data_IF_271879546918
#
_entry.id   IF_271879546918
#
_cell.length_a   1.000
_cell.length_b   1.000
_cell.length_c   1.000
_cell.angle_alpha   90.00
_cell.angle_beta   90.00
_cell.angle_gamma   90.00
#
_symmetry.space_group_name_H-M   'P 1'
#
loop_
_entity.id
_entity.type
_entity.pdbx_description
1 polymer ?
#
# COMPACT_ATOMS: atom_id res chain seq x y z
N UNK A 1 50.48 -41.98 -46.47
CA UNK A 1 49.52 -40.63 -46.12
C UNK A 1 48.19 -41.08 -45.62
N UNK A 2 47.67 -40.18 -45.14
CA UNK A 2 46.54 -40.36 -43.98
C UNK A 2 46.84 -40.05 -42.40
N UNK A 3 47.40 -39.53 -41.39
CA UNK A 3 47.29 -39.14 -39.89
C UNK A 3 45.76 -38.83 -39.85
N UNK A 4 44.89 -39.20 -38.75
CA UNK A 4 43.85 -38.54 -38.55
C UNK A 4 43.96 -37.96 -37.59
N UNK A 5 43.42 -36.91 -37.35
CA UNK A 5 43.38 -36.05 -36.06
C UNK A 5 42.04 -35.69 -35.35
N UNK A 6 41.41 -36.49 -34.86
CA UNK A 6 40.34 -36.48 -33.53
C UNK A 6 40.40 -35.04 -32.78
N UNK A 7 39.66 -33.77 -33.09
CA UNK A 7 39.40 -32.80 -32.30
C UNK A 7 38.60 -32.55 -31.36
N UNK A 8 38.58 -33.22 -30.25
CA UNK A 8 37.62 -32.82 -29.12
C UNK A 8 37.39 -31.51 -28.79
N UNK A 9 36.17 -31.64 -29.35
CA UNK A 9 35.75 -29.75 -28.61
C UNK A 9 35.05 -30.09 -28.09
N UNK A 10 35.34 -29.42 -26.54
CA UNK A 10 34.77 -29.82 -24.86
C UNK A 10 33.72 -28.58 -24.87
N UNK A 11 32.46 -28.81 -25.19
CA UNK A 11 31.59 -27.91 -24.93
C UNK A 11 31.48 -27.78 -23.30
N UNK A 12 31.69 -26.50 -23.07
CA UNK A 12 31.79 -25.97 -21.42
C UNK A 12 30.18 -25.56 -21.04
N UNK A 13 29.53 -26.73 -20.66
CA UNK A 13 27.88 -25.87 -20.29
C UNK A 13 27.91 -25.81 -19.04
N UNK A 14 28.07 -24.26 -19.23
CA UNK A 14 27.48 -23.32 -18.11
C UNK A 14 26.64 -23.53 -17.28
N UNK A 15 26.76 -24.57 -16.20
CA UNK A 15 25.18 -24.31 -15.00
C UNK A 15 25.10 -23.03 -14.52
N UNK A 16 24.54 -22.23 -15.56
CA UNK A 16 23.34 -20.71 -15.11
C UNK A 16 22.88 -21.09 -14.10
N UNK A 17 22.83 -21.49 -12.73
CA UNK A 17 21.65 -21.14 -11.75
C UNK A 17 20.30 -20.54 -12.05
N UNK A 18 19.92 -21.19 -12.99
CA UNK A 18 18.17 -20.62 -12.62
C UNK A 18 17.40 -20.62 -11.65
N UNK A 19 17.95 -19.89 -11.17
CA UNK A 19 16.97 -19.23 -9.60
C UNK A 19 15.39 -18.88 -10.93
N UNK A 20 14.41 -19.29 -10.24
CA UNK A 20 13.08 -19.54 -10.62
C UNK A 20 12.78 -17.91 -10.13
N UNK A 21 12.43 -17.36 -11.44
CA UNK A 21 12.11 -15.70 -11.32
C UNK A 21 10.93 -15.73 -10.90
N UNK A 22 10.34 -15.21 -9.91
CA UNK A 22 8.97 -15.79 -9.76
C UNK A 22 8.19 -14.19 -10.24
N UNK A 23 8.40 -14.34 -11.69
CA UNK A 23 7.44 -13.46 -12.69
C UNK A 23 7.87 -12.16 -12.51
N UNK A 24 8.12 -11.51 -11.26
CA UNK A 24 8.76 -10.29 -11.09
C UNK A 24 9.57 -9.25 -11.77
N UNK A 25 9.14 -8.36 -12.27
CA UNK A 25 10.02 -7.41 -13.46
C UNK A 25 11.92 -7.32 -12.60
N UNK A 26 12.35 -6.50 -13.85
CA UNK A 26 13.31 -6.52 -13.21
C UNK A 26 13.07 -4.72 -12.26
N UNK A 27 14.10 -4.17 -11.50
CA UNK A 27 13.54 -3.14 -10.79
C UNK A 27 13.63 -2.01 -11.32
N UNK A 28 12.79 -0.81 -11.28
CA UNK A 28 12.36 0.17 -12.27
C UNK A 28 13.12 1.09 -11.01
N UNK A 29 13.75 2.17 -11.45
CA UNK A 29 14.12 2.79 -10.66
C UNK A 29 14.08 4.39 -10.81
N UNK A 30 13.23 5.36 -10.40
CA UNK A 30 12.31 6.57 -10.43
C UNK A 30 12.81 7.15 -9.20
N UNK A 31 12.30 8.77 -9.34
CA UNK A 31 13.00 9.86 -8.31
C UNK A 31 11.44 10.13 -8.27
N UNK A 32 11.07 11.40 -7.62
CA UNK A 32 10.31 12.27 -7.18
C UNK A 32 10.17 13.50 -8.13
N UNK A 33 9.15 13.49 -8.92
CA UNK A 33 8.99 14.69 -9.79
C UNK A 33 8.64 15.98 -9.55
N UNK A 34 7.99 16.18 -8.11
CA UNK A 34 8.27 17.35 -7.34
C UNK A 34 8.25 17.02 -5.69
N UNK A 35 9.02 18.13 -5.11
CA UNK A 35 9.30 18.39 -3.95
C UNK A 35 9.18 19.98 -3.59
N UNK A 36 8.25 20.17 -2.19
CA UNK A 36 8.44 21.24 -1.72
C UNK A 36 8.11 21.09 -0.07
N UNK A 37 7.44 22.07 0.72
CA UNK A 37 7.84 21.85 2.16
C UNK A 37 6.44 23.01 2.14
N UNK A 38 5.48 22.23 2.88
CA UNK A 38 4.27 23.46 3.15
C UNK A 38 4.64 24.27 4.27
N UNK A 39 3.72 25.17 4.31
CA UNK A 39 3.27 25.85 5.35
C UNK A 39 2.76 24.92 6.40
N UNK A 40 2.69 25.12 8.00
CA UNK A 40 2.05 24.66 9.36
C UNK A 40 0.72 24.48 8.56
N UNK A 41 0.26 23.22 8.70
CA UNK A 41 -0.87 22.40 8.11
C UNK A 41 -2.37 22.99 9.37
N UNK A 42 -2.17 23.47 10.23
CA UNK A 42 -2.98 24.40 11.29
C UNK A 42 -2.85 25.65 10.79
N UNK A 43 -2.28 26.17 9.75
CA UNK A 43 -2.82 27.91 9.10
C UNK A 43 -3.16 27.20 7.99
N UNK A 44 -3.18 26.34 7.30
CA UNK A 44 -3.68 25.78 5.71
C UNK A 44 -5.38 26.36 5.90
N UNK A 45 -5.73 26.54 4.94
CA UNK A 45 -7.08 26.84 4.65
C UNK A 45 -7.70 25.89 5.06
N UNK A 46 -8.79 25.80 6.40
CA UNK A 46 -9.59 24.56 6.35
C UNK A 46 -11.27 25.18 5.90
N UNK A 47 -11.07 24.33 4.30
CA UNK A 47 -12.76 24.19 4.23
C UNK A 47 -13.05 23.10 4.66
N UNK A 48 -14.04 23.33 5.50
CA UNK A 48 -14.88 21.88 6.11
C UNK A 48 -15.80 21.24 5.44
N UNK A 49 -16.18 21.96 4.59
CA UNK A 49 -17.51 21.42 4.01
C UNK A 49 -17.08 21.81 2.26
N UNK A 50 -16.28 21.46 1.83
CA UNK A 50 -16.02 20.72 0.99
C UNK A 50 -16.14 19.57 0.31
N UNK A 51 -17.25 19.37 -0.76
CA UNK A 51 -17.63 17.83 -1.39
C UNK A 51 -16.72 17.55 -2.39
N UNK A 52 -16.33 16.12 -2.24
CA UNK A 52 -15.68 15.65 -3.61
C UNK A 52 -16.33 14.96 -4.40
N UNK A 53 -16.63 15.17 -5.92
CA UNK A 53 -17.25 13.99 -7.18
C UNK A 53 -16.07 12.75 -7.31
N UNK A 54 -16.61 11.72 -6.89
CA UNK A 54 -16.02 10.37 -7.15
C UNK A 54 -16.74 9.32 -7.93
N UNK A 55 -18.01 9.81 -9.17
CA UNK A 55 -18.65 9.42 -9.84
C UNK A 55 -17.48 8.85 -11.07
N UNK A 56 -15.98 9.31 -11.04
CA UNK A 56 -15.09 8.14 -12.01
C UNK A 56 -14.79 7.06 -11.28
N UNK A 57 -15.10 6.77 -10.48
CA UNK A 57 -14.68 5.45 -9.70
C UNK A 57 -15.90 3.86 -9.92
N UNK A 58 -17.01 4.87 -10.68
CA UNK A 58 -17.83 3.90 -10.78
C UNK A 58 -17.68 2.97 -11.77
N UNK A 59 -16.90 3.47 -12.90
CA UNK A 59 -16.40 2.79 -14.01
C UNK A 59 -15.61 1.97 -14.15
N UNK A 60 -14.45 1.86 -12.61
CA UNK A 60 -13.19 1.77 -13.06
C UNK A 60 -13.08 0.34 -11.59
N UNK A 61 -13.60 0.60 -10.16
CA UNK A 61 -13.86 -0.14 -9.45
C UNK A 61 -14.90 -0.29 -9.00
N UNK A 62 -15.61 -1.46 -9.59
CA UNK A 62 -17.52 -1.03 -8.63
C UNK A 62 -17.24 -1.77 -7.37
N UNK A 63 -17.80 -0.81 -6.71
CA UNK A 63 -18.23 -0.87 -5.20
C UNK A 63 -19.61 -1.75 -5.49
N UNK A 64 -19.85 -3.00 -5.04
CA UNK A 64 -20.64 -3.39 -4.87
C UNK A 64 -21.84 -3.20 -3.54
N UNK A 65 -22.25 -2.19 -4.00
CA UNK A 65 -23.21 -1.66 -3.06
C UNK A 65 -24.14 -2.50 -2.75
N UNK A 66 -24.68 -3.77 -3.80
CA UNK A 66 -25.81 -4.73 -3.58
C UNK A 66 -24.75 -5.92 -3.69
N UNK A 67 -24.02 -6.25 -2.34
CA UNK A 67 -23.63 -7.73 -1.95
C UNK A 67 -24.71 -8.81 -1.87
N UNK A 68 -26.22 -7.77 -0.97
CA UNK A 68 -27.01 -8.89 -0.79
C UNK A 68 -27.59 -9.15 -1.94
N UNK A 69 -27.71 -9.06 -3.02
CA UNK A 69 -28.62 -9.24 -4.47
C UNK A 69 -28.46 -10.65 -4.69
N UNK A 70 -29.10 -11.78 -4.54
CA UNK A 70 -29.07 -12.75 -5.57
C UNK A 70 -27.89 -13.97 -5.65
N UNK A 71 -27.43 -14.64 -4.77
CA UNK A 71 -27.11 -16.15 -4.75
C UNK A 71 -27.45 -16.49 -6.32
N UNK A 72 -26.94 -16.78 -7.39
CA UNK A 72 -27.55 -17.62 -8.81
C UNK A 72 -27.21 -19.06 -8.21
N UNK A 73 -26.85 -19.36 -7.70
CA UNK A 73 -26.15 -21.12 -7.13
C UNK A 73 -26.82 -21.35 -6.16
N UNK A 74 -27.16 -20.98 -4.87
CA UNK A 74 -28.20 -21.68 -3.98
C UNK A 74 -27.62 -22.97 -3.12
N UNK A 75 -26.19 -22.68 -3.40
CA UNK A 75 -25.45 -23.96 -2.62
C UNK A 75 -25.03 -23.44 -1.84
N UNK A 76 -25.80 -24.04 -0.76
CA UNK A 76 -25.19 -24.12 0.87
C UNK A 76 -24.01 -24.70 0.74
N UNK A 77 -22.73 -24.73 0.69
CA UNK A 77 -21.60 -25.24 1.12
C UNK A 77 -21.71 -25.17 2.59
N UNK A 78 -22.33 -26.21 3.33
CA UNK A 78 -22.54 -26.50 4.47
C UNK A 78 -21.08 -27.06 4.81
N UNK A 79 -19.79 -26.07 4.60
CA UNK A 79 -18.66 -26.27 4.80
C UNK A 79 -18.34 -25.60 6.04
N UNK A 80 -18.46 -26.52 7.54
CA UNK A 80 -17.55 -25.44 8.50
C UNK A 80 -16.82 -25.89 8.36
N UNK A 81 -15.93 -24.50 8.19
CA UNK A 81 -14.18 -24.46 8.36
C UNK A 81 -13.78 -24.69 9.50
N UNK A 82 -12.78 -26.06 9.81
CA UNK A 82 -12.39 -26.64 10.56
C UNK A 82 -11.92 -25.59 11.58
N UNK A 83 -11.39 -24.70 10.76
CA UNK A 83 -10.32 -23.65 11.89
C UNK A 83 -11.26 -22.06 12.46
N UNK A 84 -12.53 -22.11 11.86
CA UNK A 84 -13.21 -21.04 12.34
C UNK A 84 -13.47 -21.00 13.73
N UNK A 85 -12.72 -19.61 14.18
CA UNK A 85 -13.22 -19.67 15.62
C UNK A 85 -14.43 -19.56 16.06
N UNK A 86 -14.73 -20.49 16.85
CA UNK A 86 -16.18 -20.88 17.32
C UNK A 86 -16.60 -20.23 18.89
N UNK A 87 -15.44 -19.41 19.35
CA UNK A 87 -15.66 -19.14 20.86
C UNK A 87 -14.84 -17.68 21.01
N UNK A 88 -15.06 -16.61 21.24
CA UNK A 88 -14.15 -15.33 21.54
C UNK A 88 -13.30 -15.27 22.42
N UNK A 89 -11.61 -15.63 21.86
CA UNK A 89 -11.26 -15.55 23.02
C UNK A 89 -10.62 -14.94 24.06
N UNK A 90 -10.35 -15.34 25.23
CA UNK A 90 -9.77 -14.20 26.30
C UNK A 90 -9.19 -13.28 25.96
N UNK A 91 -9.74 -11.84 26.09
CA UNK A 91 -8.90 -10.72 25.88
C UNK A 91 -8.54 -10.35 27.32
N UNK A 92 -7.39 -10.09 27.37
CA UNK A 92 -7.10 -9.42 28.77
C UNK A 92 -7.40 -7.96 28.07
N UNK A 93 -8.96 -7.97 29.69
CA UNK A 93 -9.45 -6.43 29.27
C UNK A 93 -8.53 -5.03 29.60
N UNK A 94 -8.32 -4.37 28.45
CA UNK A 94 -7.91 -3.24 28.50
C UNK A 94 -8.26 -2.53 28.81
N UNK A 95 -8.88 -1.66 30.08
CA UNK A 95 -9.74 -0.91 29.88
C UNK A 95 -9.96 0.29 29.40
N UNK A 96 -10.57 1.19 28.71
CA UNK A 96 -11.12 1.54 27.75
C UNK A 96 -10.88 3.22 28.53
N UNK A 97 -9.53 3.52 28.10
CA UNK A 97 -9.08 5.13 28.88
C UNK A 97 -9.47 6.20 28.31
N UNK A 98 -9.98 6.01 26.77
CA UNK A 98 -10.72 7.07 26.59
C UNK A 98 -11.89 6.57 25.08
N UNK A 99 -13.04 7.47 25.28
CA UNK A 99 -13.91 7.20 23.66
C UNK A 99 -14.53 8.81 23.35
N UNK A 100 -14.15 9.05 22.32
CA UNK A 100 -14.62 10.15 21.76
C UNK A 100 -15.20 9.90 20.29
N UNK A 101 -15.76 10.83 19.28
CA UNK A 101 -16.44 10.65 18.18
C UNK A 101 -15.07 10.82 17.21
N UNK A 102 -15.14 9.89 16.24
CA UNK A 102 -14.23 10.35 14.82
C UNK A 102 -15.15 11.10 13.76
N UNK A 103 -14.86 11.38 12.85
CA UNK A 103 -15.11 11.89 11.50
C UNK A 103 -16.23 10.62 10.99
N UNK A 104 -17.14 11.24 10.21
CA UNK A 104 -17.78 10.09 9.51
C UNK A 104 -17.64 9.83 7.92
N UNK A 105 -18.37 8.87 7.17
CA UNK A 105 -17.94 8.75 6.09
C UNK A 105 -18.33 9.68 5.17
N UNK A 106 -18.71 10.79 5.26
CA UNK A 106 -19.29 12.18 4.33
C UNK A 106 -20.01 11.66 3.08
N UNK A 107 -20.74 10.60 2.96
CA UNK A 107 -21.58 10.11 1.86
C UNK A 107 -20.68 9.03 0.84
N UNK A 108 -19.15 8.73 0.94
CA UNK A 108 -18.77 8.01 0.46
C UNK A 108 -18.78 6.49 0.87
N UNK A 109 -18.91 5.58 -0.08
CA UNK A 109 -18.83 3.83 0.23
C UNK A 109 -17.95 2.98 -0.73
N UNK A 110 -17.41 2.37 0.15
CA UNK A 110 -17.58 2.05 1.42
C UNK A 110 -16.05 3.54 2.11
N UNK A 111 -16.50 3.40 3.35
CA UNK A 111 -15.84 4.44 4.06
C UNK A 111 -14.43 4.86 4.37
N UNK A 112 -13.20 3.12 3.79
CA UNK A 112 -12.18 3.43 3.46
C UNK A 112 -11.13 4.16 4.64
N UNK A 113 -11.65 3.33 5.40
CA UNK A 113 -10.87 4.03 6.79
C UNK A 113 -9.52 3.98 7.35
N UNK A 114 -8.87 4.75 7.47
CA UNK A 114 -7.55 4.65 7.94
C UNK A 114 -6.95 5.68 8.74
N UNK A 115 -5.90 4.95 9.64
CA UNK A 115 -5.66 6.41 11.02
C UNK A 115 -4.26 5.67 12.18
N UNK A 116 -3.86 6.44 12.12
CA UNK A 116 -2.99 5.86 13.25
C UNK A 116 -2.26 6.90 14.32
N UNK A 117 -1.73 6.69 15.57
CA UNK A 117 -1.66 7.06 16.97
C UNK A 117 -0.23 7.16 17.02
N UNK A 118 0.15 8.64 17.54
CA UNK A 118 1.05 8.78 18.07
C UNK A 118 1.19 9.28 19.46
N UNK A 119 2.31 9.48 19.45
CA UNK A 119 2.73 10.09 21.11
C UNK A 119 1.39 10.63 22.12
N UNK A 120 1.25 11.84 20.90
CA UNK A 120 0.10 13.15 21.37
C UNK A 120 -0.87 13.13 20.65
N UNK A 121 -0.96 12.84 19.53
CA UNK A 121 -2.16 12.79 18.34
C UNK A 121 -2.80 11.37 18.04
N UNK A 122 -3.57 11.13 17.54
CA UNK A 122 -4.40 10.22 16.51
C UNK A 122 -4.68 11.39 14.94
N UNK A 123 -4.29 10.24 14.13
CA UNK A 123 -4.42 11.03 12.92
C UNK A 123 -5.52 10.15 12.67
N UNK A 124 -6.86 10.27 11.88
CA UNK A 124 -7.91 9.38 11.50
C UNK A 124 -7.92 10.30 10.11
N UNK A 125 -8.14 8.93 9.25
CA UNK A 125 -8.75 9.29 8.08
C UNK A 125 -9.87 8.67 7.09
N UNK A 126 -10.50 8.98 6.66
CA UNK A 126 -11.80 8.68 6.43
C UNK A 126 -12.46 8.91 4.83
N UNK A 127 -12.00 8.07 4.07
CA UNK A 127 -12.09 8.17 2.65
C UNK A 127 -10.71 9.14 1.84
N UNK A 128 -11.99 10.34 1.38
CA UNK A 128 -11.60 11.36 1.16
C UNK A 128 -11.16 12.75 2.11
N UNK A 129 -11.52 12.31 3.54
CA UNK A 129 -11.38 13.36 4.63
C UNK A 129 -10.26 12.52 5.68
N UNK A 130 -9.60 13.49 6.49
CA UNK A 130 -8.99 13.45 7.53
C UNK A 130 -9.10 14.53 8.69
N UNK A 131 -9.00 14.07 10.33
CA UNK A 131 -8.95 14.94 11.18
C UNK A 131 -7.85 14.74 12.25
N UNK A 132 -7.21 15.04 12.62
CA UNK A 132 -6.02 15.60 13.76
C UNK A 132 -6.86 15.55 14.96
N UNK A 133 -6.58 14.54 15.93
CA UNK A 133 -6.85 14.80 17.65
C UNK A 133 -5.81 14.77 18.49
N UNK A 134 -6.07 15.42 19.66
CA UNK A 134 -4.92 15.05 20.39
C UNK A 134 -5.31 13.55 21.77
N UNK A 135 -4.91 13.28 22.62
CA UNK A 135 -4.89 12.10 23.17
C UNK A 135 -6.27 12.19 24.14
N UNK A 136 -7.00 13.28 24.14
CA UNK A 136 -7.94 13.87 25.39
C UNK A 136 -9.40 13.46 24.60
N UNK A 137 -9.07 13.38 23.15
CA UNK A 137 -9.56 13.36 22.09
C UNK A 137 -10.22 14.66 21.70
N UNK A 138 -9.77 15.88 21.67
CA UNK A 138 -10.52 17.47 21.17
C UNK A 138 -9.39 17.08 20.31
N UNK A 139 -10.61 17.62 18.99
CA UNK A 139 -9.85 17.44 17.36
C UNK A 139 -9.29 18.77 17.47
N UNK A 140 -7.78 18.89 17.09
CA UNK A 140 -7.39 19.77 16.40
C UNK A 140 -7.41 20.19 15.14
N UNK A 141 -7.42 19.39 14.02
CA UNK A 141 -7.54 19.66 12.87
C UNK A 141 -8.71 19.20 12.25
N UNK A 142 -9.50 19.45 11.18
CA UNK A 142 -10.87 19.39 10.48
C UNK A 142 -11.76 18.82 10.91
N UNK A 143 -12.95 18.40 10.28
CA UNK A 143 -12.46 17.48 8.97
C UNK A 143 -11.91 18.11 7.87
N UNK A 144 -11.20 17.85 7.42
CA UNK A 144 -10.78 18.75 5.85
C UNK A 144 -10.19 17.35 5.09
N UNK A 145 -10.50 17.78 3.19
CA UNK A 145 -10.08 17.36 2.42
C UNK A 145 -8.39 16.92 2.34
N UNK A 146 -8.44 15.06 2.14
CA UNK A 146 -7.02 14.63 1.76
C UNK A 146 -5.94 16.00 1.44
N UNK A 147 -6.51 15.99 0.13
CA UNK A 147 -5.94 17.15 -0.81
C UNK A 147 -4.87 18.33 0.17
N UNK A 148 -6.10 18.79 1.21
CA UNK A 148 -5.50 20.09 1.95
C UNK A 148 -4.23 19.68 2.22
N UNK A 149 -3.23 18.86 2.53
CA UNK A 149 -1.84 18.60 2.94
C UNK A 149 -0.79 19.06 2.23
N UNK A 150 -1.50 18.82 0.78
CA UNK A 150 -1.07 18.93 -0.23
C UNK A 150 -1.24 20.25 -1.38
N UNK A 151 -2.16 20.84 -0.57
CA UNK A 151 -2.56 22.10 -1.28
C UNK A 151 -1.26 22.70 -1.69
N UNK A 152 -1.21 23.27 -2.77
CA UNK A 152 -0.10 24.23 -3.65
C UNK A 152 0.74 23.26 -4.49
N UNK A 153 0.40 21.83 -4.10
CA UNK A 153 1.54 21.18 -5.44
C UNK A 153 0.90 21.11 -6.50
N UNK A 154 1.71 20.77 -7.84
CA UNK A 154 0.79 20.56 -8.95
C UNK A 154 0.13 19.07 -8.93
N UNK A 155 -1.23 19.08 -9.54
CA UNK A 155 -1.03 18.28 -10.04
C UNK A 155 -2.23 17.31 -9.00
N UNK A 156 -2.40 18.24 -8.00
CA UNK A 156 -2.90 17.78 -6.75
C UNK A 156 -4.40 17.67 -6.77
N UNK A 157 -5.21 16.66 -6.40
CA UNK A 157 -6.91 15.71 -6.65
C UNK A 157 -6.73 15.39 -5.30
N UNK A 158 -7.74 15.01 -4.85
CA UNK A 158 -8.35 14.51 -3.86
C UNK A 158 -9.03 12.97 -4.45
N UNK A 159 -8.35 12.43 -4.89
CA UNK A 159 -8.99 11.05 -5.66
C UNK A 159 -9.35 9.65 -5.03
N UNK A 160 -8.76 10.04 -3.52
CA UNK A 160 -8.63 8.96 -2.57
C UNK A 160 -7.21 7.96 -2.42
N UNK A 161 -7.89 7.31 -1.72
CA UNK A 161 -6.94 5.80 -0.62
C UNK A 161 -5.62 5.88 -0.21
N UNK A 162 -6.45 6.86 0.95
CA UNK A 162 -5.36 7.68 1.82
C UNK A 162 -4.99 6.62 2.86
N UNK A 163 -3.52 6.98 3.42
CA UNK A 163 -2.56 6.29 3.92
C UNK A 163 -1.87 6.85 4.89
N UNK A 164 -2.23 7.14 6.54
CA UNK A 164 -1.43 7.46 7.58
C UNK A 164 -0.80 6.59 8.62
N UNK A 165 0.12 7.08 8.28
CA UNK A 165 1.14 6.28 9.51
C UNK A 165 2.17 7.19 10.34
N UNK A 166 2.54 6.40 11.64
CA UNK A 166 3.33 7.37 12.35
C UNK A 166 4.78 6.12 12.49
N UNK A 167 5.71 6.86 12.00
CA UNK A 167 7.03 6.34 12.48
C UNK A 167 7.85 6.58 13.52
N UNK A 168 7.33 5.70 14.76
CA UNK A 168 7.75 5.76 16.03
C UNK A 168 9.13 6.04 15.97
N UNK A 169 10.23 5.50 15.03
CA UNK A 169 11.64 5.29 14.73
C UNK A 169 11.86 6.64 14.89
N UNK A 170 11.05 7.49 13.67
CA UNK A 170 11.74 8.77 13.35
C UNK A 170 11.04 9.93 14.06
N UNK A 171 9.96 9.31 14.91
CA UNK A 171 9.22 10.40 15.68
C UNK A 171 8.35 11.37 14.35
N UNK A 172 7.85 10.74 13.62
CA UNK A 172 7.27 11.59 12.26
C UNK A 172 6.05 11.01 11.55
N UNK A 173 4.98 11.47 11.12
CA UNK A 173 4.08 11.24 10.30
C UNK A 173 4.28 11.19 8.84
N UNK A 174 3.68 9.80 8.38
CA UNK A 174 3.55 9.57 6.81
C UNK A 174 1.93 9.81 6.48
N UNK A 175 1.96 11.07 5.42
CA UNK A 175 0.24 10.50 4.30
C UNK A 175 0.52 10.54 3.19
N UNK A 176 0.12 9.59 2.93
CA UNK A 176 -0.24 9.31 1.48
C UNK A 176 -1.58 9.48 0.39
N UNK A 177 -1.61 9.70 -0.37
CA UNK A 177 -2.73 9.49 -1.30
C UNK A 177 -2.70 9.28 -3.34
N UNK A 178 -3.47 8.54 -3.57
CA UNK A 178 -2.98 8.85 -4.98
C UNK A 178 -3.68 10.07 -5.67
N UNK A 179 -3.23 10.66 -6.87
CA UNK A 179 -3.96 11.90 -7.77
C UNK A 179 -4.01 11.49 -9.09
N UNK A 180 -5.19 11.62 -9.43
CA UNK A 180 -5.51 11.31 -10.91
C UNK A 180 -5.89 12.51 -12.14
N UNK A 181 -4.99 13.27 -12.08
CA UNK A 181 -5.73 14.76 -12.68
C UNK A 181 -5.95 14.34 -14.09
N UNK A 182 -5.74 13.49 -14.73
CA UNK A 182 -5.89 13.50 -16.50
C UNK A 182 -6.53 12.15 -16.39
N UNK A 183 -7.30 11.42 -15.50
CA UNK A 183 -7.84 10.03 -15.52
C UNK A 183 -9.05 9.98 -17.03
N UNK A 184 -9.16 8.76 -17.56
CA UNK A 184 -8.63 7.80 -17.43
C UNK A 184 -7.19 7.73 -17.97
N UNK A 185 -6.54 9.02 -18.24
CA UNK A 185 -4.71 8.45 -19.12
C UNK A 185 -4.00 9.20 -17.91
N UNK A 186 -2.64 8.55 -17.79
CA UNK A 186 -1.83 9.24 -17.16
C UNK A 186 -1.21 10.27 -17.58
N UNK A 187 -0.08 11.18 -16.93
CA UNK A 187 0.54 10.70 -15.65
C UNK A 187 -0.68 10.90 -14.68
N UNK A 188 -0.28 9.26 -13.95
CA UNK A 188 -0.62 9.20 -12.41
C UNK A 188 0.31 9.55 -11.50
N UNK A 189 -0.18 9.60 -10.18
CA UNK A 189 0.66 10.09 -8.89
C UNK A 189 0.35 9.70 -7.90
N UNK A 190 1.24 9.37 -6.88
CA UNK A 190 1.48 9.20 -5.52
C UNK A 190 2.20 10.21 -5.00
N UNK A 191 0.96 10.91 -4.20
CA UNK A 191 1.26 12.29 -3.45
C UNK A 191 1.63 11.42 -1.79
N UNK A 192 2.92 12.14 -1.80
CA UNK A 192 4.05 11.38 -0.11
C UNK A 192 4.37 12.41 0.52
N UNK A 193 3.67 12.52 2.17
CA UNK A 193 4.32 13.89 2.57
C UNK A 193 4.69 12.96 4.23
N UNK A 194 5.66 13.45 4.26
CA UNK A 194 6.62 13.38 5.53
C UNK A 194 6.21 14.58 6.87
N UNK A 195 5.62 14.69 8.29
CA UNK A 195 6.03 15.91 8.91
C UNK A 195 7.08 15.91 9.03
N UNK A 196 7.22 17.68 9.70
CA UNK A 196 9.02 17.63 10.05
C UNK A 196 9.42 17.19 11.19
N UNK A 197 7.92 17.47 12.26
CA UNK A 197 8.23 16.77 13.58
C UNK A 197 7.14 15.91 13.82
N UNK A 198 6.83 15.56 14.93
CA UNK A 198 6.00 14.55 16.10
C UNK A 198 4.76 15.28 15.89
N UNK A 199 4.60 16.50 15.79
CA UNK A 199 3.79 17.70 15.49
C UNK A 199 2.96 17.58 13.91
N UNK A 200 1.97 16.61 13.73
CA UNK A 200 1.46 16.43 12.08
C UNK A 200 0.54 17.86 11.86
N UNK A 201 0.81 18.62 12.77
CA UNK A 201 -0.40 19.96 12.48
C UNK A 201 0.66 21.08 12.10
N UNK A 202 1.83 20.78 11.98
CA UNK A 202 3.23 21.57 11.97
C UNK A 202 3.53 21.29 10.19
N UNK A 203 4.47 21.55 9.45
CA UNK A 203 4.87 21.56 8.46
C UNK A 203 5.15 20.13 7.62
N UNK A 204 5.32 20.12 6.39
CA UNK A 204 5.48 19.11 5.85
C UNK A 204 6.72 18.74 4.91
N UNK A 205 7.28 17.82 4.22
CA UNK A 205 8.32 17.52 3.10
C UNK A 205 6.88 16.73 2.15
N UNK A 206 6.67 17.35 1.24
CA UNK A 206 5.42 17.19 0.10
C UNK A 206 6.64 16.76 -1.30
N UNK A 207 6.22 15.45 -1.15
CA UNK A 207 6.93 14.69 -2.53
C UNK A 207 5.22 14.11 -3.15
N UNK A 208 5.68 14.41 -5.17
CA UNK A 208 5.32 13.66 -5.97
C UNK A 208 6.18 12.40 -6.74
N UNK A 209 5.25 11.18 -6.88
CA UNK A 209 5.74 10.07 -7.48
C UNK A 209 5.31 9.97 -8.37
N UNK A 210 5.59 10.12 -10.29
CA UNK A 210 4.41 9.51 -11.03
C UNK A 210 4.80 8.19 -12.06
N UNK A 211 3.36 7.63 -11.98
CA UNK A 211 2.92 6.20 -12.33
C UNK A 211 2.74 6.75 -13.98
N UNK A 212 3.17 5.38 -14.91
CA UNK A 212 2.59 5.36 -15.69
C UNK A 212 0.99 4.38 -16.10
N UNK A 213 0.67 3.73 -15.24
CA UNK A 213 -0.28 3.08 -14.50
C UNK A 213 -1.00 3.32 -13.44
N UNK A 214 -2.19 3.33 -13.49
CA UNK A 214 -2.68 3.78 -12.46
C UNK A 214 -2.71 3.12 -10.81
N UNK A 215 -2.48 3.95 -9.51
CA UNK A 215 -1.79 2.85 -8.67
C UNK A 215 -2.74 3.12 -7.58
N UNK A 216 -3.74 2.47 -8.03
CA UNK A 216 -4.70 1.99 -7.17
C UNK A 216 -4.33 1.40 -5.82
N UNK A 217 -5.04 1.50 -4.89
CA UNK A 217 -5.25 0.90 -3.46
C UNK A 217 -3.51 0.70 -2.89
N UNK A 218 -3.39 1.67 -2.55
CA UNK A 218 -1.96 2.10 -1.75
C UNK A 218 -1.97 1.34 -0.59
N UNK A 219 -0.96 0.89 -0.14
CA UNK A 219 -0.86 -0.09 1.53
C UNK A 219 0.86 0.61 1.42
N UNK A 220 0.48 1.28 2.31
CA UNK A 220 2.27 1.83 2.74
C UNK A 220 2.64 1.11 4.24
N UNK A 221 4.11 0.85 4.25
CA UNK A 221 4.70 0.34 5.37
C UNK A 221 5.63 1.12 6.01
N UNK A 222 6.16 0.82 6.98
CA UNK A 222 7.41 1.64 7.56
C UNK A 222 8.45 0.15 7.76
N UNK A 223 9.60 0.27 7.25
CA UNK A 223 10.88 -0.64 7.55
C UNK A 223 11.95 0.18 7.74
N UNK A 224 13.12 -0.61 8.13
CA UNK A 224 14.21 -0.14 8.60
C UNK A 224 15.38 1.00 7.69
N UNK A 225 14.99 0.32 6.22
CA UNK A 225 15.72 1.62 5.15
C UNK A 225 14.60 2.25 4.22
N UNK A 226 13.57 2.46 4.32
CA UNK A 226 12.71 2.92 3.28
C UNK A 226 11.19 2.59 3.74
N UNK A 227 10.29 3.53 2.69
CA UNK A 227 8.96 3.32 2.62
C UNK A 227 8.43 2.52 1.97
N UNK A 228 7.98 1.37 2.07
CA UNK A 228 7.57 0.48 1.22
C UNK A 228 5.83 0.34 0.52
N UNK A 229 5.58 0.83 0.14
CA UNK A 229 4.19 0.25 -0.53
C UNK A 229 3.54 -0.54 -1.66
N UNK A 230 3.21 -0.83 -1.44
CA UNK A 230 1.96 -1.85 -2.25
C UNK A 230 0.76 -1.54 -3.04
N UNK A 231 0.72 -1.65 -4.36
CA UNK A 231 -0.23 -0.81 -5.22
C UNK A 231 -1.00 -2.02 -6.29
N UNK A 232 -2.40 -1.72 -6.24
CA UNK A 232 -2.71 -2.37 -7.67
C UNK A 232 -2.69 -1.37 -9.07
N UNK A 233 -2.07 -2.14 -10.12
CA UNK A 233 -1.94 -1.05 -11.52
C UNK A 233 -3.03 -1.86 -12.09
N UNK A 234 -3.99 -0.40 -12.77
CA UNK A 234 -4.53 -0.35 -14.11
C UNK A 234 -4.02 0.30 -14.85
N UNK A 235 -4.07 -0.53 -16.43
CA UNK A 235 -3.14 0.39 -17.51
C UNK A 235 -4.31 1.35 -17.85
N UNK A 236 -3.40 2.84 -18.17
CA UNK A 236 -3.81 3.94 -18.57
C UNK A 236 -4.69 3.51 -19.69
N UNK A 237 -6.27 4.56 -19.98
CA UNK A 237 -6.74 4.98 -21.00
C UNK A 237 -7.71 3.93 -20.85
N UNK A 238 -7.41 2.34 -20.96
CA UNK A 238 -8.18 1.22 -20.68
C UNK A 238 -8.75 0.36 -19.49
N UNK A 239 -8.08 1.08 -18.05
CA UNK A 239 -8.39 0.62 -17.08
C UNK A 239 -8.46 -0.83 -16.60
N UNK A 240 -7.44 -1.39 -17.26
CA UNK A 240 -7.76 -3.13 -17.27
C UNK A 240 -6.21 -3.66 -16.25
N UNK A 241 -6.92 -4.35 -15.34
CA UNK A 241 -5.62 -4.69 -14.55
C UNK A 241 -4.36 -5.42 -15.45
N UNK A 242 -3.82 -4.81 -14.35
CA UNK A 242 -2.25 -5.14 -14.93
C UNK A 242 -1.46 -6.16 -14.31
N UNK A 243 -2.14 -6.54 -12.54
CA UNK A 243 -1.42 -7.19 -11.54
C UNK A 243 -1.10 -5.86 -10.22
N UNK A 244 -0.40 -6.23 -9.27
CA UNK A 244 0.14 -5.72 -8.36
C UNK A 244 1.27 -5.16 -8.72
N UNK A 245 2.03 -4.26 -7.76
CA UNK A 245 3.45 -4.15 -7.88
C UNK A 245 3.87 -3.60 -5.99
N UNK A 246 5.17 -3.74 -5.68
CA UNK A 246 5.97 -3.28 -4.59
C UNK A 246 6.56 -2.19 -5.34
N UNK A 247 6.66 -1.45 -4.44
CA UNK A 247 7.86 0.02 -4.50
C UNK A 247 8.42 0.48 -3.04
N UNK A 248 9.66 0.68 -2.99
CA UNK A 248 10.14 1.33 -1.84
C UNK A 248 10.60 2.84 -2.61
N UNK A 249 10.49 3.48 -1.39
CA UNK A 249 10.70 4.46 -1.30
C UNK A 249 12.00 5.17 -0.06
N UNK A 250 12.97 5.99 -0.87
CA UNK A 250 14.00 6.13 0.23
C UNK A 250 14.24 6.83 1.84
N UNK A 251 13.86 6.31 2.61
CA UNK A 251 13.41 7.11 3.84
C UNK A 251 14.33 7.82 4.71
N UNK A 252 15.56 7.45 3.93
CA UNK A 252 16.66 8.44 4.87
C UNK A 252 16.54 9.82 4.24
N UNK A 253 16.63 9.54 2.66
CA UNK A 253 16.37 11.12 2.43
C UNK A 253 15.14 11.77 2.34
N UNK A 254 14.13 11.32 2.44
CA UNK A 254 12.44 11.73 2.83
C UNK A 254 12.47 12.64 4.23
N UNK A 255 12.91 11.78 5.05
CA UNK A 255 13.46 12.31 6.54
C UNK A 255 13.87 13.37 6.57
N UNK A 256 15.02 13.78 5.72
CA UNK A 256 16.07 14.76 5.46
C UNK A 256 15.27 15.88 4.56
N UNK A 257 13.85 15.62 4.03
CA UNK A 257 13.35 16.82 3.34
C UNK A 257 14.65 16.70 1.50
N UNK A 258 15.28 15.82 1.33
CA UNK A 258 15.74 15.84 -0.25
C UNK A 258 14.93 16.16 -0.91
N UNK A 259 14.89 16.65 -1.94
CA UNK A 259 13.79 17.03 -2.79
C UNK A 259 13.66 15.90 -3.89
N UNK A 260 14.56 14.69 -4.11
CA UNK A 260 14.66 13.78 -5.32
C UNK A 260 15.02 12.17 -4.32
N UNK A 261 13.94 12.07 -3.65
CA UNK A 261 14.44 10.62 -3.13
C UNK A 261 14.01 9.59 -4.03
N UNK A 262 14.76 8.87 -4.50
CA UNK A 262 14.65 7.27 -5.26
C UNK A 262 13.51 6.70 -4.74
N UNK A 263 12.97 5.93 -5.87
CA UNK A 263 11.95 4.89 -5.72
C UNK A 263 11.78 3.97 -6.58
N UNK A 264 12.24 2.52 -5.77
CA UNK A 264 12.65 1.46 -6.21
C UNK A 264 11.03 0.81 -6.88
N UNK A 265 11.03 0.20 -7.93
CA UNK A 265 9.47 -0.60 -7.70
C UNK A 265 9.76 -2.02 -9.06
N UNK A 266 9.34 -3.05 -8.11
CA UNK A 266 9.12 -4.50 -8.97
C UNK A 266 7.51 -4.62 -9.36
N UNK A 267 7.38 -4.58 -10.61
CA UNK A 267 5.87 -4.95 -11.38
C UNK A 267 5.63 -6.28 -11.10
N UNK A 268 4.49 -7.02 -10.56
CA UNK A 268 4.43 -8.11 -10.53
C UNK A 268 3.22 -8.73 -11.57
N UNK A 269 3.09 -10.25 -12.00
CA UNK A 269 2.15 -10.32 -13.08
C UNK A 269 0.51 -10.07 -12.66
N UNK A 270 -0.04 -10.49 -13.68
CA UNK A 270 -0.98 -9.67 -13.27
C UNK A 270 -2.13 -11.64 -12.58
N UNK A 271 -1.71 -11.91 -12.75
CA UNK A 271 -2.31 -13.32 -11.57
C UNK A 271 -1.78 -13.65 -10.63
N UNK A 272 -0.83 -12.55 -9.83
CA UNK A 272 -0.90 -12.30 -8.41
C UNK A 272 -1.59 -11.56 -7.43
N UNK A 273 -2.14 -11.90 -6.77
CA UNK A 273 -2.92 -11.55 -5.69
C UNK A 273 -1.97 -10.42 -5.05
N UNK A 274 -2.86 -9.22 -4.28
CA UNK A 274 -2.28 -8.06 -4.27
C UNK A 274 -1.66 -8.62 -2.63
N UNK A 275 -0.27 -8.07 -2.55
CA UNK A 275 0.59 -8.04 -1.06
C UNK A 275 0.28 -6.76 -0.45
N UNK A 276 0.94 -7.48 0.80
CA UNK A 276 1.35 -6.25 1.84
C UNK A 276 2.92 -6.51 2.39
N UNK A 277 3.20 -5.39 2.29
CA UNK A 277 4.39 -4.99 2.78
C UNK A 277 4.46 -5.57 4.49
N UNK A 278 5.60 -5.94 5.15
CA UNK A 278 5.65 -5.65 6.74
C UNK A 278 5.52 -4.58 7.17
N UNK A 279 5.08 -3.55 8.49
CA UNK A 279 5.62 -2.83 8.78
C UNK A 279 5.98 -2.78 10.33
N UNK A 280 6.77 -2.47 11.13
CA UNK A 280 7.61 -2.46 11.70
C UNK A 280 7.56 -1.24 12.81
N UNK A 281 6.50 -1.60 14.13
CA UNK A 281 6.20 -0.76 15.13
C UNK A 281 7.01 -0.84 16.13
N UNK A 282 8.16 -1.44 16.14
CA UNK A 282 9.80 -1.42 17.19
C UNK A 282 10.79 -1.11 16.48
N UNK A 283 11.92 -1.80 17.30
CA UNK A 283 13.01 -2.06 16.84
C UNK A 283 13.05 -2.22 15.86
N UNK A 284 13.95 -1.49 14.40
CA UNK A 284 14.27 -2.08 13.33
C UNK A 284 15.39 -3.65 13.52
N UNK A 285 15.24 -4.17 12.56
CA UNK A 285 15.83 -5.21 12.12
C UNK A 285 16.97 -5.11 12.13
N UNK A 286 18.51 -5.30 11.65
CA UNK A 286 19.47 -4.80 11.19
C UNK A 286 19.29 -4.37 10.08
N UNK A 287 20.29 -3.41 9.18
CA UNK A 287 19.99 -2.37 8.06
C UNK A 287 19.71 -3.16 6.71
N UNK A 288 20.50 -4.51 6.67
CA UNK A 288 20.36 -5.34 5.62
C UNK A 288 20.03 -6.35 5.45
N UNK A 289 18.61 -6.14 6.47
CA UNK A 289 17.17 -7.17 6.51
C UNK A 289 16.38 -6.47 5.57
N UNK A 290 16.04 -7.47 4.42
CA UNK A 290 15.38 -6.90 3.42
C UNK A 290 13.26 -6.48 3.96
N UNK A 291 12.46 -5.94 3.43
CA UNK A 291 11.23 -5.89 3.68
C UNK A 291 10.54 -7.12 3.46
N UNK A 292 10.05 -7.99 4.17
CA UNK A 292 8.84 -9.02 4.05
C UNK A 292 7.60 -8.45 3.46
N UNK A 293 7.31 -9.35 2.11
CA UNK A 293 6.29 -9.05 2.09
C UNK A 293 5.20 -10.26 1.75
N UNK A 294 4.36 -10.52 2.20
CA UNK A 294 3.70 -11.09 2.19
C UNK A 294 2.32 -11.16 0.62
N UNK A 295 2.09 -12.49 0.36
CA UNK A 295 1.03 -12.65 0.07
C UNK A 295 0.34 -14.29 0.25
N UNK A 296 -0.98 -14.01 0.00
CA UNK A 296 -1.88 -15.18 0.24
C UNK A 296 -1.73 -15.75 -1.36
N UNK A 297 -1.97 -17.26 -1.41
CA UNK A 297 -2.28 -17.89 -2.85
C UNK A 297 -3.57 -18.88 -2.36
N UNK A 298 -4.22 -18.69 -3.13
CA UNK A 298 -5.61 -19.63 -2.76
C UNK A 298 -5.77 -20.54 -3.57
N UNK A 299 -6.49 -21.62 -2.83
CA UNK A 299 -6.60 -22.71 -4.23
C UNK A 299 -5.83 -24.14 -3.63
N UNK A 300 -6.01 -24.63 -4.95
CA UNK A 300 -5.23 -26.11 -4.80
C UNK A 300 -3.09 -24.99 -4.48
N UNK A 301 -2.74 -25.77 -3.35
CA UNK A 301 -1.72 -25.40 -3.11
C UNK A 301 -1.14 -23.90 -2.42
N UNK A 302 -2.45 -23.96 -1.55
CA UNK A 302 -2.59 -22.53 -1.11
C UNK A 302 -1.67 -22.23 -0.01
N UNK A 303 -1.00 -21.50 -0.09
CA UNK A 303 0.50 -20.84 0.88
C UNK A 303 0.09 -19.34 1.17
N UNK A 304 0.66 -19.06 2.20
CA UNK A 304 1.45 -17.46 2.31
C UNK A 304 2.80 -17.80 1.88
N UNK A 305 2.85 -17.00 0.94
CA UNK A 305 4.85 -16.34 0.04
C UNK A 305 4.80 -15.44 0.84
N UNK A 306 6.28 -15.24 1.57
CA UNK A 306 7.07 -14.23 2.12
C UNK A 306 8.37 -14.04 1.20
N UNK A 307 8.10 -12.56 0.38
CA UNK A 307 9.46 -12.53 -0.54
C UNK A 307 9.74 -11.35 0.30
N UNK A 308 11.00 -11.27 -0.24
CA UNK A 308 12.52 -10.53 0.27
C UNK A 308 12.27 -9.21 -0.44
N UNK A 309 11.89 -8.07 -0.07
CA UNK A 309 12.23 -6.79 -0.70
C UNK A 309 13.77 -6.36 -0.20
N UNK A 310 15.07 -6.52 -0.99
CA UNK A 310 15.93 -5.72 -0.65
C UNK A 310 15.92 -4.51 -1.79
N UNK A 311 16.21 -3.16 -0.98
CA UNK A 311 16.77 -1.82 -1.69
C UNK A 311 17.84 -1.65 -1.83
N UNK A 312 18.43 -1.66 -2.62
CA UNK A 312 20.11 -1.34 -2.68
C UNK A 312 20.02 0.43 -3.03
N UNK A 313 20.34 1.17 -1.90
CA UNK A 313 20.34 2.63 -2.12
C UNK A 313 21.41 3.33 -2.38
N UNK A 314 22.80 2.34 -2.66
CA UNK A 314 23.97 2.95 -3.40
C UNK A 314 23.72 2.55 -4.87
N UNK A 315 23.55 1.40 -5.40
CA UNK A 315 23.19 1.19 -6.82
C UNK A 315 21.62 0.58 -6.84
N UNK A 316 20.66 1.51 -6.98
CA UNK A 316 19.26 1.10 -7.22
C UNK A 316 18.47 -0.18 -8.17
N UNK A 317 19.76 -0.34 -9.31
CA UNK A 317 19.38 -1.47 -10.33
C UNK A 317 19.83 -2.70 -9.41
N UNK A 318 20.39 -2.94 -8.87
CA UNK A 318 20.48 -4.28 -7.93
C UNK A 318 19.78 -4.44 -6.62
N UNK A 319 18.54 -3.85 -6.75
CA UNK A 319 17.64 -4.15 -5.76
C UNK A 319 17.48 -5.57 -6.09
N UNK A 320 16.78 -6.12 -5.24
CA UNK A 320 15.86 -7.62 -5.56
C UNK A 320 14.53 -8.05 -4.74
N UNK A 321 13.66 -8.69 -5.48
CA UNK A 321 12.28 -9.17 -5.13
C UNK A 321 12.36 -10.32 -5.53
N UNK A 322 12.31 -11.60 -4.30
CA UNK A 322 12.30 -13.29 -4.57
C UNK A 322 11.56 -13.58 -3.13
N UNK A 323 10.91 -15.01 -3.63
CA UNK A 323 10.35 -15.75 -2.50
C UNK A 323 11.46 -16.10 -1.23
N UNK A 324 11.60 -15.77 -0.23
CA UNK A 324 12.43 -15.85 0.52
C UNK A 324 11.39 -17.59 1.62
N UNK A 325 10.24 -17.91 1.61
CA UNK A 325 9.93 -18.72 2.40
C UNK A 325 8.01 -18.37 1.93
N UNK A 326 7.63 -19.87 1.63
CA UNK A 326 6.50 -20.88 1.59
C UNK A 326 6.08 -21.14 2.61
N UNK A 327 4.34 -20.79 3.46
CA UNK A 327 3.89 -21.28 4.52
C UNK A 327 2.71 -22.79 3.56
N UNK A 328 2.86 -23.71 3.12
CA UNK A 328 1.70 -24.23 3.38
C UNK A 328 0.75 -23.82 3.96
N UNK A 329 -0.23 -23.91 3.85
CA UNK A 329 -1.65 -23.76 4.38
C UNK A 329 -2.74 -24.65 4.22
N UNK A 330 -4.13 -24.61 4.71
CA UNK A 330 -4.96 -25.06 3.94
C UNK A 330 -5.79 -24.33 3.00
N UNK A 331 -6.23 -25.09 1.99
CA UNK A 331 -7.12 -24.33 0.79
C UNK A 331 -8.50 -23.47 1.35
N UNK A 332 -8.37 -22.31 0.86
CA UNK A 332 -9.33 -21.94 1.32
C UNK A 332 -10.08 -20.93 -0.22
N UNK A 333 -11.02 -20.70 0.06
CA UNK A 333 -11.79 -19.88 -1.37
C UNK A 333 -11.60 -18.64 -1.15
N UNK A 334 -11.21 -17.46 -2.07
CA UNK A 334 -11.52 -16.02 -1.86
C UNK A 334 -13.11 -15.81 -2.47
N UNK A 335 -13.49 -14.32 -1.88
CA UNK A 335 -14.60 -13.83 -2.93
C UNK A 335 -14.25 -13.67 -3.95
N UNK A 336 -15.51 -14.33 -4.71
CA UNK A 336 -14.40 -13.98 -6.56
C UNK A 336 -14.38 -15.25 -6.98
N UNK A 337 -14.99 -15.03 -8.41
CA UNK A 337 -15.05 -15.91 -9.13
C UNK A 337 -16.01 -17.68 -8.80
N UNK A 338 -17.33 -16.45 -8.58
CA UNK A 338 -18.76 -17.64 -8.31
C UNK A 338 -18.78 -18.00 -6.93
N UNK A 339 -17.65 -18.23 -6.44
CA UNK A 339 -17.63 -17.98 -4.85
C UNK A 339 -18.12 -16.99 -4.08
N UNK A 340 -19.15 -17.37 -2.83
CA UNK A 340 -19.79 -16.76 -2.17
C UNK A 340 -19.56 -17.19 -0.88
N UNK A 341 -18.56 -16.20 0.01
CA UNK A 341 -18.62 -16.81 1.48
C UNK A 341 -19.42 -16.22 2.77
N UNK A 342 -20.59 -17.41 2.92
CA UNK A 342 -21.09 -16.49 4.08
C UNK A 342 -20.80 -16.25 5.22
N UNK A 343 -20.60 -14.97 6.17
CA UNK A 343 -20.36 -14.68 6.74
C UNK A 343 -21.47 -14.50 7.89
N UNK A 344 -21.88 -14.89 8.94
CA UNK A 344 -23.25 -15.08 9.75
C UNK A 344 -22.98 -14.00 10.82
N UNK A 345 -23.26 -13.10 10.16
CA UNK A 345 -23.74 -11.71 11.51
C UNK A 345 -23.22 -10.27 11.46
N UNK A 346 -22.91 -10.48 9.85
CA UNK A 346 -22.32 -9.11 9.04
C UNK A 346 -23.51 -8.61 8.20
N UNK A 347 -24.75 -7.46 9.44
CA UNK A 347 -25.70 -6.81 8.42
C UNK A 347 -26.24 -5.58 7.69
#
# INVERSE_FOLDING_TARGET
MKKLFLVFLGMIISFGNLIAQDGASQPIVSKAVYFDISPPLRDMVQDTNAVVDMSWKDGVVKNPTNVYSNDPDGTNLFLEDPVRQSFNGESINDTTILNFLGIGMAGYYPPDTDGDVGPDHYFQVVNVRFAIYNKNGVKLVGPLLNSTIFAGLPNNHNDGDAVVLYDENADRWLFSQFSLPNYPYGPFYENVAISQTSDPTGSWYRYQFAFNDMPDYPKVSVWGDGYYMTIRRFASGSGNWLGPAVVAMDRTKMLAGSPAPTMITFNLPSSSEGPLSADCDSDFPPDTTPCPVCYLVSGTGASIRINDFHADWVTPANSTFHISYTIPISPFSTFGNGNYIHQQGTS
#
